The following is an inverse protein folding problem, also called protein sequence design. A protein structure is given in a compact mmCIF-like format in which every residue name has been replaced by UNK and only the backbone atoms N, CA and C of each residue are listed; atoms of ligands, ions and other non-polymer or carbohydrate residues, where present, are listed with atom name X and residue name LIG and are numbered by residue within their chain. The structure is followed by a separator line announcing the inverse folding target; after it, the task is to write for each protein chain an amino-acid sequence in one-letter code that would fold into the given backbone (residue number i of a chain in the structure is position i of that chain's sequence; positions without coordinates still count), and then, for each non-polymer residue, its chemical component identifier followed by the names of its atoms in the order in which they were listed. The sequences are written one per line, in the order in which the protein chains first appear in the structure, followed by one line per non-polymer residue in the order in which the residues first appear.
data_IF_710161421868
#
_entry.id   IF_710161421868
#
_cell.length_a   1.000
_cell.length_b   1.000
_cell.length_c   1.000
_cell.angle_alpha   90.00
_cell.angle_beta   90.00
_cell.angle_gamma   90.00
#
_symmetry.space_group_name_H-M   'P 1'
#
loop_
_entity.id
_entity.type
_entity.pdbx_description
1 polymer ?
#
# COMPACT_ATOMS: atom_id res chain seq x y z
N UNK A 1 15.84 18.28 2.48
CA UNK A 1 16.51 16.66 3.23
C UNK A 1 15.86 15.62 2.36
N UNK A 2 16.60 14.32 2.02
CA UNK A 2 15.43 13.62 1.58
C UNK A 2 14.86 12.49 2.73
N UNK A 3 13.79 12.44 2.44
CA UNK A 3 12.64 11.78 3.28
C UNK A 3 12.52 10.18 2.74
N UNK A 4 12.13 9.15 3.89
CA UNK A 4 11.90 8.09 3.91
C UNK A 4 10.41 8.18 3.37
N UNK A 5 9.98 6.99 2.02
CA UNK A 5 8.85 7.59 1.42
C UNK A 5 8.43 6.08 1.30
N UNK A 6 7.24 5.34 1.61
CA UNK A 6 6.47 3.86 0.92
C UNK A 6 5.25 4.55 0.13
N UNK A 7 5.39 3.29 -0.68
CA UNK A 7 4.50 3.32 -2.08
C UNK A 7 3.12 2.19 -1.75
N UNK A 8 1.70 2.21 -1.94
CA UNK A 8 0.91 1.41 -1.82
C UNK A 8 0.23 1.91 -3.12
N UNK A 9 0.56 0.64 -4.29
CA UNK A 9 0.14 0.53 -5.65
C UNK A 9 -0.31 -0.80 -5.59
N UNK A 10 -1.08 -1.10 -7.16
CA UNK A 10 -1.10 -2.30 -7.21
C UNK A 10 0.27 -2.84 -7.73
N UNK A 11 1.44 -2.49 -7.93
CA UNK A 11 2.66 -3.49 -7.63
C UNK A 11 2.64 -4.49 -8.81
N UNK A 12 2.40 -3.68 -9.97
CA UNK A 12 3.01 -3.77 -11.88
C UNK A 12 2.44 -5.11 -12.28
N UNK A 13 1.00 -5.27 -11.72
CA UNK A 13 0.00 -5.92 -11.91
C UNK A 13 -0.97 -5.71 -12.91
N UNK A 14 -1.49 -6.75 -13.67
CA UNK A 14 -3.51 -5.97 -14.29
C UNK A 14 -3.64 -6.13 -13.40
N UNK A 15 -5.67 -5.33 -13.82
CA UNK A 15 -6.39 -4.99 -13.10
C UNK A 15 -7.34 -6.71 -13.51
N UNK A 16 -7.97 -7.04 -12.40
CA UNK A 16 -8.87 -7.99 -12.79
C UNK A 16 -10.36 -7.77 -12.27
N UNK A 17 -11.05 -8.60 -12.50
CA UNK A 17 -12.82 -8.27 -12.52
C UNK A 17 -12.98 -8.70 -10.80
N UNK A 18 -13.81 -7.92 -10.35
CA UNK A 18 -14.31 -8.25 -9.18
C UNK A 18 -14.86 -7.25 -8.22
N UNK A 19 -15.59 -7.14 -7.27
CA UNK A 19 -16.35 -6.31 -6.63
C UNK A 19 -15.03 -5.29 -5.97
N UNK A 20 -15.30 -3.93 -5.90
CA UNK A 20 -14.33 -2.73 -5.46
C UNK A 20 -13.60 -3.38 -4.54
N UNK A 21 -14.65 -3.82 -3.42
CA UNK A 21 -13.88 -3.90 -2.07
C UNK A 21 -13.19 -5.76 -1.79
N UNK A 22 -13.05 -6.01 -2.72
CA UNK A 22 -12.32 -7.57 -2.79
C UNK A 22 -10.99 -6.82 -3.65
N UNK A 23 -11.49 -6.40 -4.34
CA UNK A 23 -10.19 -5.72 -5.56
C UNK A 23 -8.77 -4.97 -4.16
N UNK A 24 -9.66 -4.03 -3.68
CA UNK A 24 -8.84 -3.27 -2.63
C UNK A 24 -8.26 -4.18 -1.61
N UNK A 25 -8.70 -5.07 -0.76
CA UNK A 25 -7.64 -5.67 0.16
C UNK A 25 -6.97 -6.83 -0.45
N UNK A 26 -7.40 -7.73 -2.05
CA UNK A 26 -6.45 -8.03 -2.76
C UNK A 26 -4.70 -7.77 -3.58
N UNK A 27 -5.11 -6.19 -3.52
CA UNK A 27 -3.86 -5.34 -4.11
C UNK A 27 -3.41 -4.78 -3.05
N UNK A 28 -3.85 -4.76 -2.03
CA UNK A 28 -2.97 -4.27 -0.11
C UNK A 28 -3.14 -2.67 -0.50
N UNK A 29 -4.55 -2.30 -0.59
CA UNK A 29 -4.67 -0.77 -1.03
C UNK A 29 -5.60 -0.37 -0.31
N UNK A 30 -6.49 -1.49 0.73
CA UNK A 30 -7.03 -1.00 2.04
C UNK A 30 -6.29 -0.10 3.21
N UNK A 31 -7.24 0.04 4.42
CA UNK A 31 -6.86 0.41 5.40
C UNK A 31 -5.64 -0.16 6.48
N UNK A 32 -5.60 -1.33 5.88
CA UNK A 32 -4.27 -2.24 6.77
C UNK A 32 -3.47 -2.51 6.08
N UNK A 33 -3.04 -2.18 4.90
CA UNK A 33 -2.27 -2.19 4.35
C UNK A 33 -1.16 -0.81 4.34
N UNK A 34 -2.10 0.58 4.32
CA UNK A 34 -1.86 1.66 4.33
C UNK A 34 -0.94 2.42 5.66
N UNK A 35 -1.73 1.52 7.04
CA UNK A 35 -1.32 1.44 8.66
C UNK A 35 0.14 0.35 8.45
N UNK A 36 0.34 -0.56 7.79
CA UNK A 36 1.71 -1.32 7.83
C UNK A 36 2.40 -0.16 6.90
N UNK A 37 2.19 0.08 5.84
CA UNK A 37 3.43 1.33 5.25
C UNK A 37 3.46 2.32 6.09
N UNK A 38 2.49 3.15 6.85
CA UNK A 38 2.65 4.42 7.67
C UNK A 38 4.23 3.84 8.84
N UNK A 39 3.55 2.53 9.58
CA UNK A 39 4.09 2.20 10.50
C UNK A 39 6.15 1.60 10.07
N UNK A 40 6.21 0.89 8.56
CA UNK A 40 7.21 0.99 8.03
C UNK A 40 8.65 2.28 8.09
N UNK A 41 7.26 3.27 7.30
CA UNK A 41 8.64 4.49 6.84
C UNK A 41 8.58 5.27 7.82
N UNK A 42 7.90 5.13 9.23
CA UNK A 42 8.32 6.01 10.71
C UNK A 42 9.82 5.17 10.92
N UNK A 43 9.20 4.11 11.15
CA UNK A 43 10.35 3.00 11.64
C UNK A 43 12.00 3.43 11.15
N UNK A 44 12.03 3.89 9.80
CA UNK A 44 13.44 3.84 8.75
C UNK A 44 13.26 5.69 8.93
N UNK A 45 12.98 6.73 10.06
CA UNK A 45 13.08 8.29 10.08
C UNK A 45 13.90 7.53 10.85
N UNK A 46 15.54 8.69 10.75
CA UNK A 46 16.36 8.93 11.71
C UNK A 46 16.24 10.18 12.48
#
# INVERSE_FOLDING_TARGET
LPTPQEFVATNDTFGESGTPDQLMSKYGLDAVNIVEAVQKVIGRKK
#
